data_IF_282996691716
#
_entry.id   IF_282996691716
#
_cell.length_a   1.000
_cell.length_b   1.000
_cell.length_c   1.000
_cell.angle_alpha   90.00
_cell.angle_beta   90.00
_cell.angle_gamma   90.00
#
_symmetry.space_group_name_H-M   'P 1'
#
loop_
_entity.id
_entity.type
_entity.pdbx_description
1 polymer ?
#
# COMPACT_ATOMS: atom_id res chain seq x y z
N UNK A 1 -17.83 1.47 -28.02
CA UNK A 1 -17.72 0.14 -27.30
C UNK A 1 -16.08 0.39 -26.95
N UNK A 2 -16.29 -0.42 -25.57
CA UNK A 2 -14.91 -0.40 -25.03
C UNK A 2 -13.49 -1.02 -25.82
N UNK A 3 -12.61 -0.65 -25.66
CA UNK A 3 -11.36 -1.10 -26.18
C UNK A 3 -11.47 -2.11 -25.22
N UNK A 4 -11.13 -3.35 -25.94
CA UNK A 4 -10.66 -4.29 -25.05
C UNK A 4 -8.92 -4.48 -25.46
N UNK A 5 -8.60 -5.30 -24.17
CA UNK A 5 -6.80 -5.75 -24.29
C UNK A 5 -6.90 -5.95 -22.54
N UNK A 6 -5.13 -6.72 -22.53
CA UNK A 6 -5.61 -7.79 -22.03
C UNK A 6 -5.58 -7.52 -20.29
N UNK A 7 -6.12 -6.19 -19.94
CA UNK A 7 -6.66 -5.89 -18.59
C UNK A 7 -8.11 -5.99 -18.38
N UNK A 8 -9.14 -5.87 -19.13
CA UNK A 8 -10.39 -6.47 -19.80
C UNK A 8 -10.57 -7.36 -19.55
N UNK A 9 -9.86 -8.08 -20.53
CA UNK A 9 -9.94 -9.77 -20.66
C UNK A 9 -9.88 -10.53 -19.02
N UNK A 10 -8.94 -10.06 -18.89
CA UNK A 10 -8.71 -10.54 -17.05
C UNK A 10 -10.14 -10.34 -16.35
N UNK A 11 -10.45 -8.97 -16.50
CA UNK A 11 -11.64 -8.24 -15.37
C UNK A 11 -12.83 -8.96 -15.67
N UNK A 12 -13.12 -9.00 -17.40
CA UNK A 12 -14.25 -9.77 -17.59
C UNK A 12 -14.55 -11.25 -17.16
N UNK A 13 -13.17 -12.17 -17.26
CA UNK A 13 -13.15 -13.04 -16.99
C UNK A 13 -13.55 -13.76 -15.36
N UNK A 14 -12.82 -12.66 -14.53
CA UNK A 14 -12.97 -12.40 -13.07
C UNK A 14 -14.61 -12.48 -12.56
N UNK A 15 -14.99 -11.05 -13.62
CA UNK A 15 -16.62 -10.71 -13.64
C UNK A 15 -17.67 -12.12 -13.75
N UNK A 16 -17.55 -12.98 -14.81
CA UNK A 16 -18.11 -13.84 -15.32
C UNK A 16 -17.82 -14.90 -14.26
N UNK A 17 -17.09 -15.80 -13.83
CA UNK A 17 -16.68 -16.47 -13.16
C UNK A 17 -17.37 -16.09 -11.66
N UNK A 18 -17.58 -15.19 -11.29
CA UNK A 18 -17.96 -14.45 -10.04
C UNK A 18 -17.18 -14.50 -8.70
N UNK A 19 -15.86 -14.12 -9.26
CA UNK A 19 -14.89 -14.16 -8.05
C UNK A 19 -14.78 -12.67 -7.83
N UNK A 20 -14.94 -11.69 -8.35
CA UNK A 20 -15.30 -9.99 -8.22
C UNK A 20 -16.97 -9.53 -8.23
N UNK A 21 -16.86 -8.97 -7.98
CA UNK A 21 -18.69 -8.42 -8.37
C UNK A 21 -18.66 -6.52 -8.59
N UNK A 22 -17.45 -6.20 -8.23
CA UNK A 22 -17.44 -4.48 -8.35
C UNK A 22 -15.83 -4.08 -8.74
N UNK A 23 -15.35 -3.40 -10.14
CA UNK A 23 -14.31 -2.93 -9.68
C UNK A 23 -13.74 -1.76 -8.57
N UNK A 24 -13.13 -1.96 -7.99
CA UNK A 24 -11.95 -0.83 -7.45
C UNK A 24 -10.75 -0.64 -7.88
N UNK A 25 -10.61 0.47 -8.32
CA UNK A 25 -9.16 1.15 -8.85
C UNK A 25 -8.72 1.76 -7.71
N UNK A 26 -7.47 2.26 -7.81
CA UNK A 26 -6.98 3.44 -7.21
C UNK A 26 -5.37 4.05 -7.38
N UNK A 27 -5.04 4.98 -7.19
CA UNK A 27 -4.05 6.01 -7.45
C UNK A 27 -3.53 6.15 -6.07
N UNK A 28 -2.13 5.81 -5.35
CA UNK A 28 -2.03 5.80 -4.21
C UNK A 28 -0.73 6.70 -4.41
N UNK A 29 -0.63 8.28 -4.60
CA UNK A 29 0.58 8.70 -4.95
C UNK A 29 0.82 9.22 -2.91
N UNK A 30 2.53 9.15 -3.32
CA UNK A 30 3.10 10.01 -1.80
C UNK A 30 3.17 11.05 -2.42
N UNK A 31 2.49 12.06 -1.16
CA UNK A 31 2.22 13.40 -1.64
C UNK A 31 3.50 14.18 -0.73
N UNK A 32 4.48 13.95 -1.65
CA UNK A 32 6.18 14.51 -1.35
C UNK A 32 6.83 15.44 -2.57
N UNK A 33 5.93 15.67 -3.48
CA UNK A 33 5.93 16.33 -4.75
C UNK A 33 5.21 16.23 -5.63
N UNK A 34 5.00 17.26 -6.80
CA UNK A 34 4.20 17.36 -8.18
C UNK A 34 3.93 16.25 -9.34
N UNK A 35 3.19 16.09 -9.51
CA UNK A 35 2.50 14.87 -10.18
C UNK A 35 3.51 15.16 -11.66
N UNK A 36 3.68 14.04 -12.60
CA UNK A 36 4.32 14.11 -13.62
C UNK A 36 3.93 13.03 -14.73
N UNK A 37 3.72 13.50 -15.90
CA UNK A 37 3.61 12.66 -17.34
C UNK A 37 2.95 11.26 -16.54
N UNK A 38 4.37 10.70 -16.07
CA UNK A 38 3.68 9.24 -16.27
C UNK A 38 2.95 8.80 -15.06
N UNK A 39 2.33 9.90 -13.82
CA UNK A 39 1.96 9.66 -12.62
C UNK A 39 -0.10 10.14 -13.72
N UNK A 40 -0.10 10.90 -15.18
CA UNK A 40 -1.34 11.26 -15.37
C UNK A 40 -1.81 10.38 -16.10
N UNK A 41 -0.67 8.97 -16.68
CA UNK A 41 -0.74 7.83 -17.69
C UNK A 41 -1.66 6.74 -16.07
N UNK A 42 -0.81 6.68 -15.71
CA UNK A 42 -1.72 5.83 -14.17
C UNK A 42 -2.86 6.15 -13.75
N UNK A 43 -3.18 7.61 -13.22
CA UNK A 43 -4.38 7.40 -13.17
C UNK A 43 -5.19 7.59 -14.29
N UNK A 44 -4.97 7.83 -15.38
CA UNK A 44 -5.67 7.42 -16.58
C UNK A 44 -6.84 6.29 -17.10
N UNK A 45 -5.31 5.14 -16.43
CA UNK A 45 -5.68 3.80 -16.66
C UNK A 45 -6.61 3.42 -15.78
N UNK A 46 -6.45 4.17 -14.37
CA UNK A 46 -7.05 3.28 -13.23
C UNK A 46 -8.87 4.00 -13.31
N UNK A 47 -8.60 5.56 -13.94
CA UNK A 47 -9.89 6.22 -13.40
C UNK A 47 -10.92 5.35 -15.13
N UNK A 48 -9.96 5.24 -16.34
CA UNK A 48 -10.91 4.63 -17.50
C UNK A 48 -11.58 3.07 -16.85
N UNK A 49 -10.75 2.18 -16.25
CA UNK A 49 -11.18 1.07 -16.16
C UNK A 49 -12.44 1.41 -15.45
N UNK A 50 -12.40 1.92 -13.82
CA UNK A 50 -13.08 2.43 -13.02
C UNK A 50 -14.73 2.34 -13.75
N UNK A 51 -14.44 3.82 -14.37
CA UNK A 51 -15.69 4.31 -15.12
C UNK A 51 -16.69 3.35 -16.47
N UNK A 52 -15.14 2.25 -17.16
CA UNK A 52 -15.81 1.63 -17.95
C UNK A 52 -16.78 0.55 -17.69
N UNK A 53 -16.46 0.02 -16.21
CA UNK A 53 -17.54 -1.28 -15.64
C UNK A 53 -18.07 -0.07 -14.31
N UNK A 54 -18.43 0.62 -14.32
CA UNK A 54 -19.31 1.55 -13.11
C UNK A 54 -18.76 1.18 -11.76
N UNK A 55 -17.58 0.99 -11.58
CA UNK A 55 -16.62 0.76 -10.57
C UNK A 55 -16.72 2.19 -10.05
N UNK A 56 -15.67 1.86 -8.82
CA UNK A 56 -14.89 3.16 -7.99
C UNK A 56 -13.83 3.25 -8.45
N UNK A 57 -12.99 4.68 -8.28
CA UNK A 57 -11.76 4.84 -8.14
C UNK A 57 -11.42 5.84 -7.31
N UNK A 58 -10.15 5.41 -6.28
CA UNK A 58 -9.82 6.30 -5.13
C UNK A 58 -9.07 6.59 -5.36
N UNK A 59 -8.66 7.58 -4.68
CA UNK A 59 -7.19 8.55 -4.30
C UNK A 59 -6.85 7.89 -3.17
N UNK A 60 -6.09 7.20 -2.83
CA UNK A 60 -5.52 7.03 -1.19
C UNK A 60 -3.74 7.55 -1.00
N UNK A 61 -3.45 8.45 -0.80
CA UNK A 61 -2.27 9.09 -0.71
C UNK A 61 -1.59 8.56 0.54
N UNK A 62 -0.61 8.15 0.17
CA UNK A 62 0.56 7.60 0.70
C UNK A 62 1.53 8.29 1.50
N UNK A 63 0.75 9.03 2.76
CA UNK A 63 1.26 10.10 3.84
C UNK A 63 1.99 9.36 5.34
N UNK A 64 2.76 8.46 4.81
CA UNK A 64 3.10 7.47 6.09
C UNK A 64 4.74 8.37 6.51
N UNK A 65 4.80 9.51 6.04
CA UNK A 65 6.14 10.12 6.26
C UNK A 65 6.53 11.36 6.19
N UNK A 66 5.58 12.10 8.05
CA UNK A 66 5.46 13.42 7.97
C UNK A 66 6.80 14.57 7.66
N UNK A 67 8.29 13.80 7.77
CA UNK A 67 9.56 14.68 7.34
C UNK A 67 9.13 15.67 5.80
N UNK A 68 8.54 14.33 5.18
CA UNK A 68 8.56 14.63 3.42
C UNK A 68 7.42 15.10 2.38
N UNK A 69 6.44 15.07 3.21
CA UNK A 69 5.06 15.45 3.24
C UNK A 69 4.34 16.89 3.22
N UNK A 70 3.71 17.07 2.51
CA UNK A 70 3.09 18.59 2.51
C UNK A 70 1.80 19.05 1.88
N UNK A 71 1.19 19.54 2.76
CA UNK A 71 -0.33 20.07 2.29
C UNK A 71 -0.61 20.73 1.21
N UNK A 72 0.30 21.42 0.28
CA UNK A 72 0.53 22.02 -0.92
C UNK A 72 0.61 20.54 -1.96
N UNK A 73 1.28 19.71 -1.62
CA UNK A 73 1.07 18.35 -2.82
C UNK A 73 -0.07 17.44 -2.67
N UNK A 74 -0.36 17.75 -1.71
CA UNK A 74 -1.86 16.96 -1.19
C UNK A 74 -2.64 17.16 -2.18
N UNK A 75 -3.06 19.32 -1.88
CA UNK A 75 -4.09 19.83 -2.70
C UNK A 75 -3.85 20.42 -3.93
N UNK A 76 -2.26 19.57 -4.71
CA UNK A 76 -2.04 19.95 -6.14
C UNK A 76 -2.63 18.31 -6.94
N UNK A 77 -1.94 17.43 -6.01
CA UNK A 77 -2.09 15.92 -6.49
C UNK A 77 -3.99 16.12 -6.80
N UNK A 78 -5.00 16.90 -5.92
CA UNK A 78 -6.13 16.58 -6.27
C UNK A 78 -6.60 17.60 -7.06
N UNK A 79 -6.22 18.71 -7.66
CA UNK A 79 -5.95 19.57 -8.39
C UNK A 79 -6.51 19.14 -9.58
N UNK A 80 -4.79 18.13 -9.85
CA UNK A 80 -4.17 17.90 -11.12
C UNK A 80 -5.52 16.56 -11.50
N UNK A 81 -5.40 15.60 -10.33
CA UNK A 81 -6.72 14.80 -10.65
C UNK A 81 -8.55 15.37 -11.04
N UNK A 82 -8.80 16.51 -11.00
CA UNK A 82 -9.90 17.03 -11.13
C UNK A 82 -9.78 17.96 -12.64
N UNK A 83 -8.38 18.25 -13.10
CA UNK A 83 -7.70 18.66 -14.24
C UNK A 83 -8.32 17.62 -15.42
N UNK A 84 -7.65 16.68 -15.12
CA UNK A 84 -7.78 15.64 -16.08
C UNK A 84 -9.00 14.57 -16.13
N UNK A 85 -10.27 15.33 -15.16
CA UNK A 85 -11.90 14.43 -15.31
C UNK A 85 -11.57 13.21 -14.88
N UNK A 86 -11.10 13.18 -14.18
CA UNK A 86 -10.27 11.40 -12.95
C UNK A 86 -10.95 12.02 -11.73
N UNK A 87 -11.93 12.72 -11.00
CA UNK A 87 -12.47 12.77 -9.72
C UNK A 87 -12.44 11.14 -8.85
N UNK A 88 -11.94 10.88 -7.81
CA UNK A 88 -12.34 9.89 -7.12
C UNK A 88 -13.07 9.59 -6.47
N UNK A 89 -14.63 9.04 -7.32
CA UNK A 89 -16.16 9.07 -7.15
C UNK A 89 -16.23 7.64 -6.30
N UNK A 90 -15.39 6.72 -5.50
CA UNK A 90 -14.79 5.97 -4.70
C UNK A 90 -14.54 6.65 -3.27
N UNK A 91 -13.88 7.96 -3.64
CA UNK A 91 -13.25 8.88 -2.46
C UNK A 91 -11.79 8.55 -1.93
N UNK A 92 -11.50 9.95 -1.02
CA UNK A 92 -9.78 10.11 -0.56
C UNK A 92 -9.39 9.60 0.82
N UNK A 93 -8.53 8.81 0.90
CA UNK A 93 -8.56 7.84 1.74
C UNK A 93 -6.69 8.52 1.93
N UNK A 94 -6.40 8.83 3.13
CA UNK A 94 -5.08 8.96 3.90
C UNK A 94 -4.40 7.62 4.70
N UNK A 95 -3.48 6.81 4.10
CA UNK A 95 -2.30 5.98 4.71
C UNK A 95 -2.22 6.26 6.18
N UNK A 96 -2.27 7.70 6.81
CA UNK A 96 -1.62 8.00 8.34
C UNK A 96 -3.32 7.50 8.77
N UNK A 97 -4.64 7.44 8.57
CA UNK A 97 -5.41 7.45 9.41
C UNK A 97 -5.86 6.23 10.01
N UNK A 98 -4.74 4.61 8.61
CA UNK A 98 -4.95 3.58 9.52
C UNK A 98 -3.46 3.51 9.77
N UNK A 99 -2.79 3.93 10.73
CA UNK A 99 -1.84 3.42 11.60
C UNK A 99 -2.28 2.54 13.19
N UNK A 100 -3.16 3.41 13.66
CA UNK A 100 -3.68 2.19 15.19
C UNK A 100 -4.03 1.24 14.83
N UNK A 101 -5.09 1.02 14.01
CA UNK A 101 -5.42 -0.52 12.51
C UNK A 101 -4.43 -1.17 12.27
N UNK A 102 -3.55 -1.00 11.70
CA UNK A 102 -2.11 -1.17 11.20
C UNK A 102 -1.52 -1.95 12.49
N UNK A 103 -1.40 -1.37 13.85
CA UNK A 103 -0.72 -1.52 15.22
C UNK A 103 -1.64 -2.85 15.80
N UNK A 104 -3.15 -2.86 15.50
CA UNK A 104 -3.82 -4.00 16.07
C UNK A 104 -3.60 -5.20 15.57
N UNK A 105 -3.47 -4.93 13.89
CA UNK A 105 -2.78 -5.96 13.04
C UNK A 105 -1.89 -6.50 13.49
N UNK A 106 -0.59 -5.74 13.86
CA UNK A 106 0.41 -6.59 13.82
C UNK A 106 0.49 -7.25 15.49
N UNK A 107 -0.06 -6.73 16.75
CA UNK A 107 -0.35 -7.44 18.09
C UNK A 107 -0.88 -8.76 17.20
N UNK A 108 -2.32 -8.83 16.16
CA UNK A 108 -2.78 -9.91 16.19
C UNK A 108 -1.93 -10.83 15.66
N UNK A 109 -1.07 -10.44 14.35
CA UNK A 109 -0.14 -11.35 13.28
C UNK A 109 1.19 -12.10 14.57
N UNK A 110 1.56 -11.27 15.59
CA UNK A 110 2.40 -11.46 16.71
C UNK A 110 1.78 -12.68 17.26
N UNK A 111 0.22 -12.54 18.20
CA UNK A 111 -0.37 -13.37 19.12
C UNK A 111 -0.30 -15.12 18.15
N UNK A 112 -0.26 -14.95 16.59
CA UNK A 112 -0.74 -15.96 15.84
C UNK A 112 0.89 -16.59 15.19
N UNK A 113 1.34 -15.52 16.28
CA UNK A 113 3.06 -16.45 15.45
C UNK A 113 3.54 -16.02 14.29
N UNK A 114 2.76 -15.25 13.52
CA UNK A 114 2.89 -14.62 12.00
C UNK A 114 3.97 -13.40 12.00
N UNK A 115 4.66 -12.74 13.08
CA UNK A 115 5.46 -11.77 13.25
C UNK A 115 6.14 -12.15 14.64
N UNK A 116 7.16 -11.54 14.42
CA UNK A 116 8.18 -11.40 15.79
C UNK A 116 9.01 -9.90 15.91
N UNK A 117 8.99 -9.54 16.69
CA UNK A 117 10.42 -8.80 16.99
C UNK A 117 11.61 -8.48 16.73
N UNK A 118 12.55 -8.34 15.63
CA UNK A 118 13.73 -8.71 15.14
C UNK A 118 15.07 -7.43 16.16
N UNK A 119 15.66 -7.87 16.50
CA UNK A 119 16.66 -6.97 16.99
C UNK A 119 17.96 -6.96 16.56
N UNK A 120 17.82 -7.26 15.35
CA UNK A 120 19.09 -7.78 14.26
C UNK A 120 19.38 -5.84 13.93
N UNK A 121 20.16 -5.56 14.29
CA UNK A 121 20.90 -3.96 13.49
C UNK A 121 20.85 -4.01 11.66
N UNK A 122 20.71 -2.85 11.39
CA UNK A 122 20.48 -2.75 9.50
C UNK A 122 21.63 -3.42 8.99
N UNK A 123 22.71 -3.25 9.78
CA UNK A 123 23.69 -4.17 9.14
C UNK A 123 23.86 -5.64 8.81
N UNK A 124 23.27 -6.17 9.97
CA UNK A 124 22.98 -7.82 10.65
C UNK A 124 22.72 -8.34 9.58
N UNK A 125 20.90 -7.30 9.42
CA UNK A 125 19.89 -7.91 8.69
C UNK A 125 20.02 -8.05 7.60
N UNK A 126 20.74 -7.08 6.44
CA UNK A 126 21.78 -6.91 4.98
C UNK A 126 22.23 -8.66 4.64
N UNK A 127 22.94 -8.84 6.19
CA UNK A 127 23.61 -10.20 6.06
C UNK A 127 22.90 -11.32 6.01
N UNK A 128 21.97 -11.25 6.79
CA UNK A 128 20.78 -12.33 6.78
C UNK A 128 20.23 -12.47 5.82
N UNK A 129 19.92 -11.20 5.09
CA UNK A 129 18.93 -11.20 4.07
C UNK A 129 19.60 -12.12 2.87
N UNK A 130 20.90 -11.63 2.74
CA UNK A 130 21.85 -12.77 1.85
C UNK A 130 22.08 -11.43 0.76
N UNK A 131 21.90 -10.18 0.95
CA UNK A 131 22.14 -8.94 0.33
C UNK A 131 23.45 -8.88 -0.53
N UNK A 132 24.85 -9.37 -0.45
CA UNK A 132 26.23 -10.04 -0.70
C UNK A 132 25.45 -10.76 -1.99
N UNK A 133 25.71 -10.51 -3.25
CA UNK A 133 25.27 -11.14 -4.39
C UNK A 133 26.39 -13.11 -3.90
N UNK A 134 25.38 -13.68 -4.20
CA UNK A 134 25.38 -15.58 -3.95
C UNK A 134 25.79 -15.95 -2.57
N UNK A 135 25.35 -15.44 -1.37
CA UNK A 135 24.84 -15.97 -0.05
C UNK A 135 23.19 -16.25 -0.15
N UNK A 136 23.06 -17.32 0.33
CA UNK A 136 21.73 -17.58 0.49
C UNK A 136 21.19 -17.10 1.72
N UNK A 137 19.90 -16.50 1.63
CA UNK A 137 19.44 -15.98 3.15
C UNK A 137 19.20 -16.78 4.23
N UNK A 138 19.60 -16.33 5.54
CA UNK A 138 19.33 -17.32 6.51
C UNK A 138 18.10 -16.52 7.74
N UNK A 139 17.30 -17.83 8.54
CA UNK A 139 16.09 -16.62 9.06
C UNK A 139 16.98 -16.50 10.49
N UNK A 140 16.63 -14.92 10.99
CA UNK A 140 16.94 -14.55 12.04
C UNK A 140 17.01 -15.68 13.72
N UNK A 141 17.67 -14.95 14.01
CA UNK A 141 17.66 -16.01 15.96
C UNK A 141 16.94 -15.43 16.67
N UNK A 142 16.25 -14.53 16.75
CA UNK A 142 14.90 -14.07 17.14
C UNK A 142 13.44 -14.65 16.75
N UNK A 143 13.60 -15.55 15.65
CA UNK A 143 12.37 -15.80 15.35
C UNK A 143 11.82 -16.97 15.88
N UNK A 144 12.26 -17.52 16.99
CA UNK A 144 12.19 -18.08 17.63
C UNK A 144 11.23 -17.99 19.01
N UNK A 145 10.98 -16.42 19.56
CA UNK A 145 10.63 -16.34 20.30
C UNK A 145 9.12 -16.54 20.78
N UNK A 146 8.47 -16.77 21.58
CA UNK A 146 6.79 -16.91 22.01
C UNK A 146 6.39 -15.61 21.36
N UNK A 147 5.21 -15.53 20.93
CA UNK A 147 4.41 -14.44 21.27
C UNK A 147 3.90 -13.61 21.97
N UNK A 148 3.86 -13.91 22.95
CA UNK A 148 3.65 -13.35 24.51
C UNK A 148 5.05 -12.37 24.82
N UNK A 149 6.18 -12.79 24.27
CA UNK A 149 7.23 -12.37 24.44
C UNK A 149 7.58 -10.91 23.25
N UNK A 150 7.31 -11.37 22.26
CA UNK A 150 7.14 -10.67 20.89
C UNK A 150 6.01 -9.39 21.21
N UNK A 151 5.13 -9.78 22.14
CA UNK A 151 3.73 -8.95 21.90
C UNK A 151 4.22 -8.31 23.11
N UNK A 152 4.91 -8.57 24.11
CA UNK A 152 5.67 -7.33 25.33
C UNK A 152 6.91 -6.33 24.83
N UNK A 153 7.63 -6.80 23.96
CA UNK A 153 9.08 -6.22 23.62
C UNK A 153 8.31 -5.61 22.16
N UNK A 154 7.20 -5.78 21.25
CA UNK A 154 6.49 -4.74 20.48
C UNK A 154 5.72 -3.60 21.50
N UNK A 155 5.13 -3.70 22.16
CA UNK A 155 4.07 -2.87 23.21
C UNK A 155 5.25 -2.20 23.83
N UNK A 156 6.50 -2.39 24.48
CA UNK A 156 7.46 -1.59 25.05
C UNK A 156 7.91 -1.01 23.72
N UNK A 157 8.27 -1.32 22.42
CA UNK A 157 8.83 -0.24 21.25
C UNK A 157 7.75 1.21 21.16
N UNK A 158 6.79 1.01 21.30
CA UNK A 158 5.50 1.68 21.31
C UNK A 158 5.76 2.89 22.58
N UNK A 159 6.24 2.69 23.85
CA UNK A 159 6.48 3.08 25.05
C UNK A 159 7.37 3.79 25.05
N UNK A 160 8.66 3.66 24.09
CA UNK A 160 9.92 4.42 24.13
C UNK A 160 11.21 3.92 25.07
#
# INVERSE_FOLDING_TARGET
MADKNFLTDIIDADLAEGKIREIHTRFPPEPNGYLHIGSAKAIYINWSIANQYGGKFNLRLDDTNPAREGEEYVNSIIEDLHWLGADPNGGIFYGSDYFDKCYEYAEKLIMEGKAYVDDLTRDEMREYRGADAGKPSRPSPWRGRTPEENLDLFRRMRAG
#
